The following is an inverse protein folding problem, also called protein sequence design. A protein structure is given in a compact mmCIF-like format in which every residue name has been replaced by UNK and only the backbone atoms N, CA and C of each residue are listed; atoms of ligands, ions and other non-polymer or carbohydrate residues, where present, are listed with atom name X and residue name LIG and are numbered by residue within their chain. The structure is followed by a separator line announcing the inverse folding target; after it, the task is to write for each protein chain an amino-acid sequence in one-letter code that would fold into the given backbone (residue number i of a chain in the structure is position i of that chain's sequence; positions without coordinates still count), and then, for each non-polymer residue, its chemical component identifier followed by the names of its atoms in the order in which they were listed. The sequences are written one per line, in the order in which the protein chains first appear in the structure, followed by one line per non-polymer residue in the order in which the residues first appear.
data_IF_620693971401
#
_entry.id   IF_620693971401
#
_cell.length_a   1.000
_cell.length_b   1.000
_cell.length_c   1.000
_cell.angle_alpha   90.00
_cell.angle_beta   90.00
_cell.angle_gamma   90.00
#
_symmetry.space_group_name_H-M   'P 1'
#
loop_
_entity.id
_entity.type
_entity.pdbx_description
1 polymer ?
#
# COMPACT_ATOMS: atom_id res chain seq x y z
N UNK A 1 17.95 -28.12 -16.92
CA UNK A 1 18.23 -27.21 -18.24
C UNK A 1 16.52 -26.60 -17.60
N UNK A 2 15.36 -26.81 -17.41
CA UNK A 2 13.82 -26.49 -16.98
C UNK A 2 13.88 -25.22 -15.13
N UNK A 3 14.84 -25.93 -14.28
CA UNK A 3 14.96 -24.97 -13.16
C UNK A 3 15.73 -23.68 -13.32
N UNK A 4 16.71 -23.47 -14.02
CA UNK A 4 17.44 -22.39 -14.51
C UNK A 4 16.66 -21.01 -15.43
N UNK A 5 15.49 -21.64 -16.23
CA UNK A 5 14.72 -20.61 -16.92
C UNK A 5 13.61 -20.40 -15.74
N UNK A 6 13.23 -20.88 -15.18
CA UNK A 6 12.73 -19.96 -13.78
C UNK A 6 12.79 -19.58 -12.69
N UNK A 7 14.32 -19.70 -12.09
CA UNK A 7 14.78 -19.09 -11.99
C UNK A 7 15.44 -17.84 -12.29
N UNK A 8 15.95 -17.26 -13.88
CA UNK A 8 15.74 -16.30 -14.48
C UNK A 8 14.70 -15.30 -14.41
N UNK A 9 13.28 -15.27 -14.18
CA UNK A 9 12.87 -14.77 -14.35
C UNK A 9 12.45 -13.71 -12.80
N UNK A 10 12.75 -14.36 -12.00
CA UNK A 10 13.04 -13.96 -10.21
C UNK A 10 14.36 -13.23 -9.99
N UNK A 11 15.25 -13.77 -10.82
CA UNK A 11 16.42 -13.42 -10.58
C UNK A 11 16.59 -11.69 -10.98
N UNK A 12 15.70 -11.65 -13.11
CA UNK A 12 15.75 -10.61 -13.24
C UNK A 12 15.00 -9.60 -12.58
N UNK A 13 14.13 -10.18 -11.68
CA UNK A 13 12.95 -8.93 -10.44
C UNK A 13 14.13 -8.95 -9.82
N UNK A 14 14.49 -9.37 -9.25
CA UNK A 14 15.59 -9.44 -7.82
C UNK A 14 16.95 -7.66 -8.48
N UNK A 15 17.62 -8.51 -9.67
CA UNK A 15 18.35 -7.91 -10.35
C UNK A 15 18.45 -6.39 -10.76
N UNK A 16 16.91 -6.08 -11.25
CA UNK A 16 16.72 -4.45 -10.84
C UNK A 16 16.83 -3.73 -10.23
N UNK A 17 16.64 -4.56 -8.83
CA UNK A 17 16.10 -3.56 -7.45
C UNK A 17 17.52 -3.48 -7.09
N UNK A 18 18.46 -4.77 -7.18
CA UNK A 18 19.92 -4.33 -6.69
C UNK A 18 20.90 -3.80 -7.53
N UNK A 19 20.17 -3.21 -8.71
CA UNK A 19 21.28 -2.41 -9.75
C UNK A 19 20.45 -0.87 -9.20
N UNK A 20 19.53 -0.75 -8.73
CA UNK A 20 19.58 0.65 -8.14
C UNK A 20 19.88 1.09 -6.64
N UNK A 21 21.44 2.03 -6.54
CA UNK A 21 21.72 2.34 -5.51
C UNK A 21 20.46 2.47 -3.99
N UNK A 22 19.62 3.44 -4.22
CA UNK A 22 18.83 3.25 -2.95
C UNK A 22 17.99 2.20 -2.67
N UNK A 23 17.44 1.22 -3.56
CA UNK A 23 16.82 -0.12 -3.31
C UNK A 23 18.06 -0.70 -2.41
N UNK A 24 19.53 -1.22 -3.22
CA UNK A 24 19.93 -2.16 -2.32
C UNK A 24 20.34 -1.47 -0.85
N UNK A 25 20.82 0.18 -0.77
CA UNK A 25 21.17 0.73 0.26
C UNK A 25 19.83 0.51 1.67
N UNK A 26 18.38 0.45 1.18
CA UNK A 26 17.54 -0.04 2.31
C UNK A 26 17.30 -1.53 2.74
N UNK A 27 17.21 -2.60 1.44
CA UNK A 27 17.10 -3.72 1.13
C UNK A 27 18.26 -4.50 1.84
N UNK A 28 19.32 -4.31 1.58
CA UNK A 28 20.46 -5.19 1.69
C UNK A 28 21.33 -4.69 3.48
N UNK A 29 20.08 -4.10 4.90
CA UNK A 29 20.63 -3.97 5.84
C UNK A 29 20.31 -4.97 7.11
N UNK A 30 21.27 -5.71 7.85
CA UNK A 30 21.11 -6.31 8.45
C UNK A 30 20.11 -6.19 9.15
N UNK A 31 19.62 -5.31 9.74
CA UNK A 31 18.40 -4.86 10.23
C UNK A 31 17.73 -3.86 10.02
N UNK A 32 16.09 -3.71 10.27
CA UNK A 32 16.01 -2.79 10.18
C UNK A 32 15.81 -1.43 11.19
N UNK A 33 15.83 0.15 11.26
CA UNK A 33 15.91 0.88 12.05
C UNK A 33 14.38 1.45 11.89
N UNK A 34 13.54 0.94 11.30
CA UNK A 34 11.98 1.06 10.92
C UNK A 34 11.46 0.07 12.05
N UNK A 35 10.61 0.79 12.98
CA UNK A 35 9.41 -0.27 13.59
C UNK A 35 8.02 0.10 13.25
N UNK A 36 7.52 -0.81 12.48
CA UNK A 36 5.93 -0.18 12.40
C UNK A 36 5.19 0.05 13.12
N UNK A 37 5.25 -1.28 14.50
CA UNK A 37 4.66 -1.64 15.54
C UNK A 37 4.66 -0.14 16.51
N UNK A 38 6.00 -0.27 16.77
CA UNK A 38 6.46 1.01 17.52
C UNK A 38 5.82 2.50 17.27
N UNK A 39 5.75 2.39 15.69
CA UNK A 39 5.54 3.50 14.74
C UNK A 39 3.79 3.72 15.24
N UNK A 40 3.02 2.64 15.35
CA UNK A 40 1.53 2.59 15.10
C UNK A 40 1.06 2.65 16.93
N UNK A 41 1.98 2.04 17.66
CA UNK A 41 1.22 2.17 18.93
C UNK A 41 2.01 3.19 19.29
N UNK A 42 3.11 3.86 19.68
CA UNK A 42 3.38 5.06 19.83
C UNK A 42 2.58 6.41 19.44
N UNK A 43 2.14 6.41 18.33
CA UNK A 43 1.66 7.49 17.88
C UNK A 43 2.65 8.29 16.84
N UNK A 44 3.97 7.82 16.31
CA UNK A 44 4.62 8.55 15.27
C UNK A 44 3.82 8.88 14.29
N UNK A 45 4.73 9.50 13.69
CA UNK A 45 4.11 10.22 12.24
C UNK A 45 5.54 9.52 11.39
N UNK A 46 4.55 8.67 10.38
CA UNK A 46 5.57 8.27 9.37
C UNK A 46 5.52 8.89 7.72
N UNK A 47 6.54 9.19 7.46
CA UNK A 47 5.99 9.79 6.41
C UNK A 47 7.24 9.38 4.74
N UNK A 48 6.42 8.61 4.10
CA UNK A 48 6.68 7.91 3.12
C UNK A 48 6.98 8.91 1.25
N UNK A 49 8.29 9.07 1.65
CA UNK A 49 8.52 9.96 -0.42
C UNK A 49 9.23 8.43 -1.25
N UNK A 50 7.91 8.40 -2.01
CA UNK A 50 8.38 7.11 -2.93
C UNK A 50 7.93 8.09 -4.41
N UNK A 51 8.58 9.36 -4.69
CA UNK A 51 8.48 9.82 -5.99
C UNK A 51 9.48 8.98 -7.13
N UNK A 52 8.64 8.83 -8.00
CA UNK A 52 9.09 8.51 -9.26
C UNK A 52 10.19 8.72 -10.11
N UNK A 53 10.33 10.20 -10.06
CA UNK A 53 10.78 10.68 -10.31
C UNK A 53 12.10 10.40 -9.67
N UNK A 54 12.23 10.31 -8.32
CA UNK A 54 13.63 10.16 -7.51
C UNK A 54 14.29 8.67 -7.56
N UNK A 55 13.37 7.67 -7.64
CA UNK A 55 13.48 6.39 -7.32
C UNK A 55 13.48 5.32 -8.24
N UNK A 56 12.55 6.14 -9.62
CA UNK A 56 12.10 5.28 -10.72
C UNK A 56 10.98 4.55 -10.09
N UNK A 57 10.41 3.74 -11.44
CA UNK A 57 9.26 3.45 -11.01
C UNK A 57 9.18 1.82 -10.38
N UNK A 58 9.57 0.91 -10.95
CA UNK A 58 9.80 -0.39 -10.12
C UNK A 58 10.22 -0.36 -8.76
N UNK A 59 11.28 0.67 -8.73
CA UNK A 59 11.54 0.58 -6.95
C UNK A 59 10.48 1.34 -5.80
N UNK A 60 9.81 2.78 -6.24
CA UNK A 60 8.56 3.57 -6.32
C UNK A 60 7.37 2.63 -6.24
N UNK A 61 7.32 1.65 -6.78
CA UNK A 61 5.73 0.48 -6.30
C UNK A 61 6.37 -0.66 -5.41
N UNK A 62 7.06 -1.07 -5.23
CA UNK A 62 8.13 -2.06 -4.33
C UNK A 62 7.97 -1.54 -2.92
N UNK A 63 8.64 -0.50 -3.01
CA UNK A 63 8.64 0.11 -1.48
C UNK A 63 7.44 0.75 -1.11
N UNK A 64 6.22 1.04 -1.64
CA UNK A 64 5.29 1.62 -1.46
C UNK A 64 4.51 0.57 -0.98
N UNK A 65 4.59 -0.78 -2.08
CA UNK A 65 4.16 -2.14 -1.12
C UNK A 65 4.01 -2.79 -0.38
N UNK A 66 5.74 -2.64 -0.22
CA UNK A 66 6.16 -3.00 1.03
C UNK A 66 6.25 -2.78 1.98
N UNK A 67 5.95 -1.21 2.19
CA UNK A 67 5.44 -0.05 3.83
C UNK A 67 4.14 -0.62 3.85
N UNK A 68 3.22 -0.31 2.99
CA UNK A 68 1.79 -1.01 2.88
C UNK A 68 1.28 -2.37 3.69
N UNK A 69 2.36 -3.46 3.06
CA UNK A 69 2.46 -4.90 3.80
C UNK A 69 2.91 -4.75 5.16
N UNK A 70 4.04 -3.97 6.00
CA UNK A 70 3.94 -3.71 7.07
C UNK A 70 2.90 -3.10 7.87
N UNK A 71 2.56 -2.36 7.01
CA UNK A 71 1.89 -1.20 8.18
C UNK A 71 0.25 -2.47 8.36
N UNK A 72 0.50 -2.98 7.00
CA UNK A 72 -0.98 -3.97 7.08
C UNK A 72 -0.80 -5.19 8.49
N UNK A 73 0.56 -5.53 8.68
CA UNK A 73 1.38 -6.74 9.48
C UNK A 73 1.16 -5.97 10.66
N UNK A 74 1.86 -5.17 11.03
CA UNK A 74 1.44 -4.15 11.88
C UNK A 74 0.04 -4.29 13.16
N UNK A 75 -0.72 -3.68 12.05
CA UNK A 75 -2.22 -3.64 12.34
C UNK A 75 -3.16 -4.67 12.58
N UNK A 76 -2.47 -6.01 12.21
CA UNK A 76 -3.09 -7.45 12.54
C UNK A 76 -2.55 -7.90 13.77
N UNK A 77 -0.81 -7.53 14.04
CA UNK A 77 -0.49 -7.61 15.54
C UNK A 77 -1.53 -7.48 16.39
N UNK A 78 -2.03 -5.81 16.61
CA UNK A 78 -2.64 -5.08 17.32
C UNK A 78 -3.75 -5.93 17.74
N UNK A 79 -4.22 -7.12 17.58
CA UNK A 79 -4.91 -8.16 17.75
C UNK A 79 -4.90 -8.60 19.23
N UNK A 80 -3.64 -8.32 19.71
CA UNK A 80 -3.15 -8.57 21.04
C UNK A 80 -3.31 -7.83 21.69
N UNK A 81 -3.51 -6.80 21.94
CA UNK A 81 -3.54 -5.49 22.26
C UNK A 81 -5.65 -5.42 22.70
N UNK A 82 -6.04 -5.26 23.91
CA UNK A 82 -7.13 -4.67 24.03
C UNK A 82 -7.48 -3.53 23.36
N UNK A 83 -8.92 -3.22 22.96
CA UNK A 83 -9.81 -2.18 22.35
C UNK A 83 -9.29 -1.34 22.02
N UNK A 84 -9.23 -1.15 23.88
CA UNK A 84 -9.38 0.72 24.33
C UNK A 84 -7.75 0.79 24.22
N UNK A 85 -6.82 0.18 24.36
CA UNK A 85 -5.67 0.55 24.09
C UNK A 85 -4.94 0.24 22.83
N UNK A 86 -5.44 0.18 21.76
CA UNK A 86 -5.31 0.08 20.44
C UNK A 86 -5.85 1.94 19.97
N UNK A 87 -4.49 2.78 19.67
CA UNK A 87 -4.16 4.10 19.24
C UNK A 87 -4.50 4.09 18.12
N UNK A 88 -5.67 4.88 17.66
CA UNK A 88 -6.04 5.24 16.28
C UNK A 88 -4.89 5.69 15.56
N UNK A 89 -4.50 5.07 14.16
CA UNK A 89 -3.84 5.21 13.31
C UNK A 89 -4.16 5.86 11.96
N UNK A 90 -3.90 6.55 11.41
CA UNK A 90 -4.75 7.36 10.16
C UNK A 90 -3.20 6.89 8.63
N UNK A 91 -3.79 6.50 7.79
CA UNK A 91 -3.15 5.68 6.87
C UNK A 91 -3.68 6.38 5.67
N UNK A 92 -2.73 7.78 5.12
CA UNK A 92 -3.14 8.36 3.77
C UNK A 92 -2.33 8.15 2.48
N UNK A 93 -2.68 7.26 1.63
CA UNK A 93 -2.20 6.65 0.72
C UNK A 93 -2.65 7.45 -0.75
N UNK A 94 -1.75 8.25 -1.60
CA UNK A 94 -1.84 9.03 -2.94
C UNK A 94 -1.04 7.80 -3.51
N UNK A 95 -1.85 8.02 -4.97
CA UNK A 95 -1.34 7.31 -6.27
C UNK A 95 -1.98 5.69 -6.15
N UNK A 96 -2.92 5.62 -5.42
CA UNK A 96 -2.75 4.29 -4.77
C UNK A 96 -3.00 2.97 -5.40
N UNK A 97 -3.22 3.42 -6.91
CA UNK A 97 -3.16 2.44 -7.98
C UNK A 97 -1.95 1.76 -8.07
N UNK A 98 -0.95 2.39 -7.81
CA UNK A 98 0.74 2.09 -7.94
C UNK A 98 1.04 1.38 -6.70
N UNK A 99 0.24 0.97 -6.25
CA UNK A 99 0.50 0.15 -4.71
C UNK A 99 -0.98 -0.97 -4.33
N UNK A 100 -2.25 -0.55 -5.04
CA UNK A 100 -3.07 -1.36 -5.16
C UNK A 100 -2.68 -3.11 -5.01
N UNK A 101 -3.09 -3.62 -4.11
CA UNK A 101 -2.79 -5.31 -4.04
C UNK A 101 -4.69 -5.70 -3.18
N UNK A 102 -4.71 -6.84 -3.44
CA UNK A 102 -6.08 -7.39 -3.21
C UNK A 102 -5.77 -7.88 -1.91
N UNK A 103 -4.95 -8.15 -0.82
CA UNK A 103 -4.67 -8.08 0.27
C UNK A 103 -4.87 -7.32 1.22
N UNK A 104 -4.86 -5.90 0.93
CA UNK A 104 -4.48 -4.15 1.21
C UNK A 104 -5.86 -4.13 1.11
N UNK A 105 -6.90 -4.40 -0.20
CA UNK A 105 -7.91 -3.46 -0.10
C UNK A 105 -8.91 -5.02 1.06
N UNK A 106 -8.95 -6.28 0.79
CA UNK A 106 -8.93 -7.13 2.24
C UNK A 106 -9.01 -6.25 3.87
N UNK A 107 -8.04 -5.65 3.86
CA UNK A 107 -7.53 -5.28 5.19
C UNK A 107 -8.83 -3.74 5.05
N UNK A 108 -9.02 -2.87 3.85
CA UNK A 108 -9.66 -2.23 4.28
C UNK A 108 -11.10 -2.34 4.86
N UNK A 109 -11.45 -3.56 4.55
CA UNK A 109 -12.96 -3.94 5.15
C UNK A 109 -13.06 -4.12 6.68
N UNK A 110 -11.87 -4.46 6.93
CA UNK A 110 -11.39 -5.03 8.62
C UNK A 110 -10.68 -3.69 9.28
N UNK A 111 -9.97 -3.25 8.48
CA UNK A 111 -9.12 -1.74 9.15
C UNK A 111 -9.65 -1.92 10.55
N UNK A 112 -11.24 -1.23 10.63
CA UNK A 112 -11.69 -0.65 12.01
C UNK A 112 -11.32 -0.93 13.32
N UNK A 113 -11.08 -2.67 13.38
CA UNK A 113 -10.46 -3.92 14.21
C UNK A 113 -9.81 -3.40 14.95
N UNK A 114 -8.92 -3.14 14.19
CA UNK A 114 -7.12 -2.58 14.26
C UNK A 114 -6.91 -1.10 14.47
N UNK A 115 -8.60 -0.14 15.10
CA UNK A 115 -8.03 1.25 15.06
C UNK A 115 -7.08 1.46 13.88
N UNK A 116 -7.40 1.08 12.69
CA UNK A 116 -6.51 1.51 11.28
C UNK A 116 -7.33 1.93 10.64
N UNK A 117 -7.25 3.43 9.92
CA UNK A 117 -8.22 4.04 9.33
C UNK A 117 -7.56 4.53 7.79
N UNK A 118 -8.13 4.20 6.80
CA UNK A 118 -7.07 4.78 5.48
C UNK A 118 -7.78 5.73 4.82
N UNK A 119 -7.26 6.75 4.27
CA UNK A 119 -7.59 7.76 3.77
C UNK A 119 -7.15 7.45 1.98
N UNK A 120 -7.69 7.21 0.73
CA UNK A 120 -6.97 6.33 -0.40
C UNK A 120 -7.28 7.99 -1.54
N UNK A 121 -6.06 8.29 -2.26
CA UNK A 121 -6.13 9.13 -3.47
C UNK A 121 -5.87 8.22 -4.65
N UNK A 122 -7.02 8.49 -5.41
CA UNK A 122 -6.64 8.21 -7.34
C UNK A 122 -7.52 8.65 -7.91
N UNK A 123 -6.55 9.13 -9.08
CA UNK A 123 -7.11 9.73 -10.16
C UNK A 123 -7.94 9.63 -11.27
N UNK A 124 -8.49 7.94 -11.38
CA UNK A 124 -9.89 7.86 -11.95
C UNK A 124 -9.76 6.13 -11.18
N UNK A 125 -11.30 5.59 -11.37
CA UNK A 125 -11.34 4.16 -10.81
C UNK A 125 -10.83 3.00 -12.24
N UNK A 126 -11.08 4.01 -13.21
CA UNK A 126 -10.19 2.92 -14.53
C UNK A 126 -9.08 2.78 -14.61
N UNK A 127 -8.06 3.41 -13.88
CA UNK A 127 -6.33 2.98 -13.54
C UNK A 127 -6.55 1.81 -12.77
N UNK A 128 -7.28 1.47 -11.88
CA UNK A 128 -7.28 -0.05 -11.58
C UNK A 128 -6.87 -1.16 -12.35
N UNK A 129 -5.73 -2.06 -12.69
CA UNK A 129 -6.13 -2.83 -13.35
C UNK A 129 -6.94 -4.06 -13.10
N UNK A 130 -7.83 -4.11 -11.59
CA UNK A 130 -8.44 -4.98 -11.18
C UNK A 130 -10.07 -4.24 -10.56
N UNK A 131 -11.15 -4.27 -11.76
CA UNK A 131 -12.08 -3.69 -10.98
C UNK A 131 -12.84 -3.83 -10.40
N UNK A 132 -12.72 -5.30 -9.62
CA UNK A 132 -13.49 -5.95 -8.67
C UNK A 132 -12.98 -5.35 -7.71
N UNK A 133 -11.48 -4.83 -7.30
CA UNK A 133 -11.03 -4.18 -6.31
C UNK A 133 -11.63 -2.59 -6.11
N UNK A 134 -11.87 -1.58 -7.21
CA UNK A 134 -12.77 -1.00 -7.27
C UNK A 134 -14.05 -1.58 -6.21
N UNK A 135 -14.63 -1.95 -6.68
CA UNK A 135 -16.27 -2.96 -6.35
C UNK A 135 -15.77 -2.77 -4.88
N UNK A 136 -15.03 -3.36 -4.45
CA UNK A 136 -14.72 -3.89 -2.79
C UNK A 136 -14.30 -3.19 -1.86
N UNK A 137 -13.57 -1.66 -2.54
CA UNK A 137 -13.32 -0.40 -2.17
C UNK A 137 -14.56 0.18 -1.80
N UNK A 138 -15.12 0.90 -2.90
CA UNK A 138 -16.34 1.64 -2.82
C UNK A 138 -17.18 0.44 -2.11
N UNK A 139 -17.96 -0.26 -1.84
CA UNK A 139 -18.74 -1.13 -0.69
C UNK A 139 -17.91 -0.68 0.51
N UNK A 140 -16.54 -0.77 1.04
CA UNK A 140 -16.30 -0.95 2.33
C UNK A 140 -15.79 0.70 2.60
N UNK A 141 -15.84 1.66 2.09
CA UNK A 141 -15.72 3.03 2.04
C UNK A 141 -16.78 3.84 3.01
N UNK A 142 -16.74 4.29 3.68
CA UNK A 142 -18.06 5.14 4.46
C UNK A 142 -18.33 6.79 3.79
N UNK A 143 -17.42 7.02 3.21
CA UNK A 143 -16.95 8.24 2.13
C UNK A 143 -16.08 8.58 1.24
N UNK A 144 -16.93 8.71 0.15
CA UNK A 144 -16.03 9.29 -0.99
C UNK A 144 -16.30 10.89 -1.58
N UNK A 145 -15.25 10.95 -1.69
CA UNK A 145 -14.93 12.79 -2.31
C UNK A 145 -14.54 12.27 -3.60
N UNK A 146 -15.59 13.21 -4.16
CA UNK A 146 -15.04 13.33 -6.10
C UNK A 146 -14.83 14.62 -6.49
N UNK A 147 -13.48 14.63 -7.23
CA UNK A 147 -13.27 15.90 -7.88
C UNK A 147 -13.93 15.52 -9.56
N UNK A 148 -13.38 16.82 -10.10
CA UNK A 148 -14.09 17.02 -11.23
C UNK A 148 -13.11 15.66 -12.30
N UNK A 149 -14.59 14.69 -12.56
CA UNK A 149 -13.60 13.64 -13.52
C UNK A 149 -14.09 14.09 -15.39
N UNK A 150 -12.91 13.67 -15.77
CA UNK A 150 -13.51 13.56 -17.37
C UNK A 150 -13.50 11.90 -18.16
N UNK A 151 -13.93 11.12 -16.77
CA UNK A 151 -13.82 9.69 -17.77
C UNK A 151 -15.49 9.15 -17.39
N UNK A 152 -15.89 9.05 -18.33
CA UNK A 152 -17.08 8.80 -18.29
C UNK A 152 -17.51 7.24 -17.51
N UNK A 153 -16.53 6.38 -16.95
CA UNK A 153 -16.65 5.42 -16.55
C UNK A 153 -16.69 5.95 -14.71
N UNK A 154 -16.23 6.46 -14.54
CA UNK A 154 -16.12 7.42 -13.49
C UNK A 154 -17.25 8.09 -12.91
N UNK A 155 -17.46 8.56 -13.77
CA UNK A 155 -19.12 9.75 -13.72
C UNK A 155 -20.36 8.14 -13.27
N UNK A 156 -20.37 7.01 -14.11
CA UNK A 156 -21.29 5.97 -13.97
C UNK A 156 -21.40 5.59 -12.31
N UNK A 157 -20.00 5.47 -11.48
CA UNK A 157 -19.25 4.61 -10.56
C UNK A 157 -19.99 5.69 -9.37
N UNK A 158 -19.59 7.22 -9.64
CA UNK A 158 -19.24 7.98 -8.37
C UNK A 158 -20.63 8.55 -8.74
N UNK A 159 -21.62 8.70 -9.29
CA UNK A 159 -22.85 9.50 -9.70
C UNK A 159 -24.23 8.70 -9.04
N UNK A 160 -24.81 9.60 -8.61
CA UNK A 160 -26.15 8.85 -8.34
C UNK A 160 -26.88 8.67 -9.16
#
# INVERSE_FOLDING_TARGET
MQKVKMAAGITAKIGRFNANASARLVLRQKKSTIDFEDIMNSGKILICNFSKGLLGEDVSELFGIAVLAKLQLASLRRARLNQSERRPFYLYVDEFQNFATPSFVQLLSEARKYRLFLTIAEQSTSQQDDQQMVNVILANVGTVVCFRTGNPQDERVLLP
#
